data_IF_920502840017
#
_entry.id   IF_920502840017
#
_cell.length_a   1.000
_cell.length_b   1.000
_cell.length_c   1.000
_cell.angle_alpha   90.00
_cell.angle_beta   90.00
_cell.angle_gamma   90.00
#
_symmetry.space_group_name_H-M   'P 1'
#
loop_
_entity.id
_entity.type
_entity.pdbx_description
1 polymer ?
#
# COMPACT_ATOMS: atom_id res chain seq x y z
N UNK A 1 8.79 13.61 -12.99
CA UNK A 1 7.92 13.54 -11.77
C UNK A 1 7.83 14.88 -10.79
N UNK A 2 6.77 15.17 -10.46
CA UNK A 2 6.97 16.59 -9.49
C UNK A 2 8.10 15.87 -8.06
N UNK A 3 8.90 17.17 -7.53
CA UNK A 3 9.93 17.10 -6.79
C UNK A 3 8.49 17.06 -5.10
N UNK A 4 8.59 15.97 -4.56
CA UNK A 4 7.72 15.72 -3.80
C UNK A 4 6.83 14.33 -3.67
N UNK A 5 5.81 14.03 -2.37
CA UNK A 5 4.86 13.33 -2.77
C UNK A 5 3.73 13.47 -3.44
N UNK A 6 2.83 12.81 -4.32
CA UNK A 6 1.31 13.85 -4.99
C UNK A 6 0.42 13.52 -4.28
N UNK A 7 0.16 14.05 -2.73
CA UNK A 7 -0.80 14.47 -2.16
C UNK A 7 -0.43 15.21 -0.93
N UNK A 8 -1.08 15.92 -0.46
CA UNK A 8 -1.38 16.69 0.40
C UNK A 8 -1.00 16.70 1.93
N UNK A 9 -0.52 17.08 2.77
CA UNK A 9 -0.12 16.71 4.26
C UNK A 9 -2.16 15.83 4.67
N UNK A 10 -2.57 16.91 4.39
CA UNK A 10 -4.23 17.24 4.80
C UNK A 10 -4.84 15.73 4.43
N UNK A 11 -4.50 15.17 3.70
CA UNK A 11 -4.88 14.36 2.85
C UNK A 11 -4.27 12.53 3.37
N UNK A 12 -2.94 12.63 4.02
CA UNK A 12 -2.24 11.65 4.70
C UNK A 12 -3.04 11.60 5.94
N UNK A 13 -3.22 12.78 6.48
CA UNK A 13 -3.64 13.06 8.11
C UNK A 13 -5.06 12.52 8.21
N UNK A 14 -5.86 12.65 7.28
CA UNK A 14 -7.03 11.67 6.88
C UNK A 14 -7.17 10.42 6.62
N UNK A 15 -6.47 10.17 6.22
CA UNK A 15 -6.33 8.45 6.01
C UNK A 15 -5.84 8.14 6.73
N UNK A 16 -4.80 8.52 7.90
CA UNK A 16 -4.12 7.90 9.08
C UNK A 16 -5.41 8.03 10.04
N UNK A 17 -6.52 9.07 10.11
CA UNK A 17 -7.21 8.89 11.44
C UNK A 17 -8.11 8.01 10.38
N UNK A 18 -8.53 7.74 9.68
CA UNK A 18 -9.55 6.63 8.86
C UNK A 18 -9.20 5.51 9.30
N UNK A 19 -7.71 5.21 8.54
CA UNK A 19 -7.11 3.80 9.27
C UNK A 19 -7.55 3.45 10.62
N UNK A 20 -7.24 4.18 11.93
CA UNK A 20 -6.61 4.24 12.92
C UNK A 20 -8.26 3.85 13.35
N UNK A 21 -9.38 4.59 13.10
CA UNK A 21 -10.85 4.62 13.76
C UNK A 21 -11.14 3.28 12.66
N UNK A 22 -10.90 2.28 11.66
CA UNK A 22 -10.87 0.97 11.83
C UNK A 22 -10.51 0.11 12.17
N UNK A 23 -9.37 0.21 12.05
CA UNK A 23 -7.98 -0.94 12.68
C UNK A 23 -8.41 -0.88 14.69
N UNK A 24 -8.75 0.03 15.03
CA UNK A 24 -9.13 -0.16 16.80
C UNK A 24 -10.05 -1.30 16.82
N UNK A 25 -9.31 -2.27 17.94
CA UNK A 25 -9.56 -3.68 18.43
C UNK A 25 -10.85 -3.03 18.99
N UNK A 26 -11.40 -2.28 19.93
CA UNK A 26 -12.01 -1.48 21.00
C UNK A 26 -13.36 -1.50 20.20
N UNK A 27 -13.27 -1.27 18.47
CA UNK A 27 -15.02 -0.62 17.69
C UNK A 27 -15.10 -1.54 16.37
N UNK A 28 -14.62 -2.97 16.95
CA UNK A 28 -14.72 -3.63 15.40
C UNK A 28 -16.46 -3.10 14.50
N UNK A 29 -16.58 -2.68 13.46
CA UNK A 29 -17.44 -2.59 12.70
C UNK A 29 -18.22 -0.85 12.21
N UNK A 30 -17.37 -0.08 12.83
CA UNK A 30 -17.51 1.29 12.25
C UNK A 30 -16.56 1.44 11.20
N UNK A 31 -17.22 1.24 9.80
CA UNK A 31 -16.17 1.69 8.68
C UNK A 31 -16.71 3.33 8.32
N UNK A 32 -16.11 4.14 8.09
CA UNK A 32 -16.40 5.46 8.06
C UNK A 32 -16.99 5.28 6.59
N UNK A 33 -18.35 5.84 6.40
CA UNK A 33 -18.58 5.82 5.13
C UNK A 33 -17.80 6.11 3.98
N UNK A 34 -17.30 7.30 4.58
CA UNK A 34 -16.37 7.99 3.30
C UNK A 34 -15.00 7.25 3.42
N UNK A 35 -14.56 6.68 2.45
CA UNK A 35 -13.45 5.98 1.90
C UNK A 35 -12.24 7.62 1.70
N UNK A 36 -11.12 7.62 1.95
CA UNK A 36 -10.48 9.02 1.73
C UNK A 36 -9.96 8.88 0.49
N UNK A 37 -10.39 9.93 -0.36
CA UNK A 37 -9.83 10.10 -2.06
C UNK A 37 -8.71 9.96 -2.02
N UNK A 38 -7.68 9.80 -1.26
CA UNK A 38 -6.25 9.45 -1.91
C UNK A 38 -5.88 8.21 -1.96
N UNK A 39 -6.78 7.58 -1.39
CA UNK A 39 -6.42 5.95 -1.92
C UNK A 39 -6.73 5.47 -3.39
N UNK A 40 -7.66 6.20 -3.79
CA UNK A 40 -8.27 6.26 -4.97
C UNK A 40 -7.19 6.87 -6.11
N UNK A 41 -6.57 8.24 -5.77
CA UNK A 41 -5.74 9.00 -6.25
C UNK A 41 -4.09 8.44 -6.31
N UNK A 42 -3.77 7.34 -5.12
CA UNK A 42 -2.77 6.36 -5.21
C UNK A 42 -3.20 5.08 -6.24
N UNK A 43 -4.05 4.87 -6.48
CA UNK A 43 -4.85 3.38 -7.29
C UNK A 43 -4.89 2.68 -6.30
N UNK A 44 -5.42 2.59 -4.95
CA UNK A 44 -4.78 1.51 -4.13
C UNK A 44 -6.45 1.40 -3.29
N UNK A 45 -6.76 -0.14 -3.61
CA UNK A 45 -7.82 -0.97 -3.39
C UNK A 45 -8.13 -1.02 -1.23
N UNK A 46 -8.73 -0.22 -1.40
CA UNK A 46 -9.16 0.18 0.35
C UNK A 46 -9.48 -1.51 0.83
N UNK A 47 -9.81 -2.15 0.36
CA UNK A 47 -9.72 -3.72 1.23
C UNK A 47 -7.82 -3.81 1.43
N UNK A 48 -7.17 -3.39 0.20
CA UNK A 48 -5.65 -4.24 0.31
C UNK A 48 -4.73 -3.32 1.47
N UNK A 49 -5.40 -1.90 1.37
CA UNK A 49 -4.16 -0.67 2.37
C UNK A 49 -4.75 -1.81 3.76
N UNK A 50 -5.84 -1.84 3.83
CA UNK A 50 -6.42 -2.05 5.12
C UNK A 50 -5.86 -3.46 5.60
N UNK A 51 -5.90 -4.39 4.88
CA UNK A 51 -5.11 -5.42 5.14
C UNK A 51 -3.46 -5.40 5.26
N UNK A 52 -2.79 -4.76 4.37
CA UNK A 52 -1.63 -3.85 4.74
C UNK A 52 -1.12 -3.23 5.62
N UNK A 53 -2.19 -2.70 6.56
CA UNK A 53 -2.05 -1.83 7.17
C UNK A 53 -1.60 -2.39 8.30
N UNK A 54 -2.53 -3.84 8.73
CA UNK A 54 -2.05 -4.90 10.09
C UNK A 54 -1.11 -5.80 9.92
N UNK A 55 -0.92 -6.35 8.11
CA UNK A 55 -0.35 -7.66 8.19
C UNK A 55 0.83 -7.18 7.10
N UNK A 56 1.85 -6.07 6.81
CA UNK A 56 2.66 -5.90 5.54
C UNK A 56 3.64 -6.40 5.71
N UNK A 57 4.39 -6.98 6.90
CA UNK A 57 5.46 -7.88 6.77
C UNK A 57 5.06 -9.69 6.49
N UNK A 58 3.33 -9.82 6.44
CA UNK A 58 3.09 -11.16 5.64
C UNK A 58 3.07 -11.38 4.70
N UNK A 59 2.84 -10.54 4.01
CA UNK A 59 2.95 -10.75 2.03
C UNK A 59 4.17 -10.40 1.40
N UNK A 60 5.22 -9.39 2.30
CA UNK A 60 6.08 -8.97 1.94
C UNK A 60 7.31 -9.33 2.79
N UNK A 61 8.50 -9.98 2.03
CA UNK A 61 9.32 -10.57 2.57
C UNK A 61 10.69 -10.03 1.92
N UNK A 62 10.51 -8.86 1.13
CA UNK A 62 11.98 -8.62 0.95
C UNK A 62 11.53 -7.33 -0.17
N UNK A 63 11.70 -7.03 -1.60
CA UNK A 63 12.00 -5.30 -1.67
C UNK A 63 10.47 -5.15 -2.35
N UNK A 64 9.77 -4.53 -2.39
CA UNK A 64 8.45 -3.98 -2.48
C UNK A 64 8.54 -2.88 -3.32
N UNK A 65 8.23 -3.29 -4.63
CA UNK A 65 8.18 -1.93 -5.93
C UNK A 65 6.93 -2.51 -7.02
N UNK A 66 6.59 -1.67 -7.56
CA UNK A 66 5.91 -1.74 -8.57
C UNK A 66 6.70 -2.98 -9.70
N UNK A 67 5.75 -3.61 -10.34
CA UNK A 67 6.42 -4.91 -10.69
C UNK A 67 7.73 -5.00 -11.64
N UNK A 68 7.54 -3.74 -12.59
CA UNK A 68 8.16 -3.63 -13.24
C UNK A 68 9.67 -2.68 -13.03
N UNK A 69 9.54 -2.26 -12.07
CA UNK A 69 10.90 -1.71 -11.37
C UNK A 69 11.27 -2.61 -10.68
N UNK A 70 10.36 -3.55 -9.91
CA UNK A 70 11.18 -4.89 -9.22
C UNK A 70 11.44 -6.05 -9.92
N UNK A 71 11.18 -5.97 -11.07
CA UNK A 71 12.42 -7.04 -12.09
C UNK A 71 13.22 -6.41 -12.67
N UNK A 72 13.38 -4.93 -12.93
CA UNK A 72 14.57 -4.51 -12.96
C UNK A 72 15.66 -4.21 -11.71
N UNK A 73 14.95 -4.17 -10.96
CA UNK A 73 16.07 -3.85 -9.53
C UNK A 73 16.82 -5.47 -9.39
N UNK A 74 15.73 -6.49 -9.36
CA UNK A 74 16.25 -8.05 -9.01
C UNK A 74 17.28 -8.20 -10.36
N UNK A 75 17.16 -7.37 -11.13
CA UNK A 75 17.97 -8.08 -12.73
C UNK A 75 19.55 -7.44 -12.42
N UNK A 76 19.67 -6.04 -11.86
CA UNK A 76 20.51 -5.27 -11.75
C UNK A 76 21.42 -5.68 -10.34
N UNK A 77 20.28 -6.48 -9.29
CA UNK A 77 21.15 -6.85 -8.10
C UNK A 77 21.67 -8.64 -8.62
N UNK A 78 21.16 -9.03 -9.85
CA UNK A 78 21.72 -10.27 -9.84
C UNK A 78 21.44 -11.60 -9.98
N UNK A 79 19.88 -11.23 -9.46
CA UNK A 79 18.93 -12.47 -9.02
C UNK A 79 18.65 -13.06 -10.81
N UNK A 80 18.36 -14.12 -10.89
CA UNK A 80 17.55 -15.07 -11.42
C UNK A 80 16.21 -15.25 -11.51
N UNK A 81 15.85 -14.96 -10.36
CA UNK A 81 14.02 -14.70 -9.99
C UNK A 81 13.68 -13.24 -9.12
N UNK A 82 12.99 -13.00 -9.75
CA UNK A 82 12.17 -11.99 -8.55
C UNK A 82 10.90 -12.26 -7.74
N UNK A 83 11.77 -12.51 -6.61
CA UNK A 83 11.51 -12.75 -4.90
C UNK A 83 10.03 -11.83 -4.67
N UNK A 84 8.57 -12.37 -4.20
CA UNK A 84 7.72 -11.44 -3.67
C UNK A 84 7.40 -11.01 -5.17
N UNK A 85 7.06 -11.19 -5.91
CA UNK A 85 6.38 -10.07 -7.65
C UNK A 85 4.93 -10.64 -7.26
N UNK A 86 4.09 -12.16 -6.73
CA UNK A 86 2.72 -11.86 -6.48
C UNK A 86 2.52 -11.22 -5.36
N UNK A 87 3.07 -11.43 -4.36
CA UNK A 87 2.90 -10.38 -3.18
C UNK A 87 2.78 -8.64 -3.93
N UNK A 88 3.27 -8.15 -4.80
CA UNK A 88 3.41 -6.88 -5.23
C UNK A 88 2.59 -6.52 -6.12
N UNK A 89 1.91 -7.92 -6.76
CA UNK A 89 1.29 -7.82 -8.32
C UNK A 89 0.16 -7.95 -7.68
N UNK A 90 0.15 -8.04 -6.39
CA UNK A 90 -2.15 -8.17 -5.59
C UNK A 90 -2.15 -7.00 -5.09
N UNK A 91 -0.91 -6.41 -4.38
CA UNK A 91 -1.55 -5.09 -4.05
C UNK A 91 -1.00 -4.17 -3.49
N UNK A 92 -0.18 -4.12 -5.00
CA UNK A 92 0.28 -2.40 -5.22
C UNK A 92 0.03 -2.33 -6.87
N UNK A 93 -0.64 -0.58 -6.86
CA UNK A 93 -1.06 -0.76 -8.61
C UNK A 93 0.30 -1.31 -9.07
N UNK A 94 -0.37 -1.03 -10.33
CA UNK A 94 0.14 -1.48 -11.61
C UNK A 94 -0.05 -0.27 -12.97
#
# INVERSE_FOLDING_TARGET
MPKGLPFRLTDYLELVDWTGRILREDKRGVIPENTPPILNRLNIETKHWLYLCKNFESPFKGLVRSVEKLKQVCKNLGYERTPGINSCKQYLPT
#
